data_IF_054563196144
#
_entry.id   IF_054563196144
#
_cell.length_a   1.000
_cell.length_b   1.000
_cell.length_c   1.000
_cell.angle_alpha   90.00
_cell.angle_beta   90.00
_cell.angle_gamma   90.00
#
_symmetry.space_group_name_H-M   'P 1'
#
loop_
_entity.id
_entity.type
_entity.pdbx_description
1 polymer ?
#
# COMPACT_ATOMS: atom_id res chain seq x y z
N UNK A 1 10.06 16.72 5.68
CA UNK A 1 9.62 14.96 5.98
C UNK A 1 8.27 14.73 5.70
N UNK A 2 7.32 14.03 5.31
CA UNK A 2 6.09 13.75 5.12
C UNK A 2 5.77 12.99 6.21
N UNK A 3 4.32 13.08 6.71
CA UNK A 3 4.12 12.63 7.59
C UNK A 3 2.54 12.15 7.18
N UNK A 4 2.00 11.41 7.49
CA UNK A 4 0.80 11.10 7.37
C UNK A 4 0.24 10.93 8.84
N UNK A 5 -1.44 11.59 9.24
CA UNK A 5 -2.15 11.24 10.76
C UNK A 5 -3.47 10.65 10.13
N UNK A 6 -3.13 9.65 10.61
CA UNK A 6 -4.68 8.68 10.65
C UNK A 6 -5.58 9.33 11.49
N UNK A 7 -6.75 9.52 11.10
CA UNK A 7 -7.73 10.00 11.94
C UNK A 7 -8.51 9.40 12.51
N UNK A 8 -8.77 8.71 14.22
CA UNK A 8 -9.76 7.34 14.27
C UNK A 8 -10.83 8.06 14.05
N UNK A 9 -11.79 6.35 13.52
CA UNK A 9 -12.98 6.16 13.40
C UNK A 9 -13.96 6.14 14.02
N UNK A 10 -14.99 6.52 14.01
CA UNK A 10 -16.22 6.43 15.20
C UNK A 10 -16.76 4.84 15.37
N UNK A 11 -16.83 4.22 16.02
CA UNK A 11 -16.89 3.18 16.64
C UNK A 11 -18.45 2.65 15.54
N UNK A 12 -19.26 3.73 15.92
CA UNK A 12 -20.66 3.28 15.18
C UNK A 12 -20.38 3.24 13.01
N UNK A 13 -19.39 4.28 12.63
CA UNK A 13 -19.09 4.24 11.01
C UNK A 13 -18.96 2.73 10.93
N UNK A 14 -17.35 2.03 11.69
CA UNK A 14 -16.87 1.05 12.00
C UNK A 14 -18.05 -0.24 12.16
N UNK A 15 -18.56 -0.16 12.85
CA UNK A 15 -20.21 -1.05 12.93
C UNK A 15 -21.00 -1.40 11.88
N UNK A 16 -21.40 0.03 11.14
CA UNK A 16 -22.30 0.15 10.09
C UNK A 16 -21.48 -0.19 8.79
N UNK A 17 -19.80 0.11 8.47
CA UNK A 17 -18.98 -0.78 7.56
C UNK A 17 -19.36 -2.02 7.38
N UNK A 18 -18.86 -2.57 8.76
CA UNK A 18 -18.68 -4.11 9.45
C UNK A 18 -20.29 -5.00 8.49
N UNK A 19 -21.33 -4.19 8.90
CA UNK A 19 -22.52 -4.65 8.55
C UNK A 19 -22.91 -5.16 7.04
N UNK A 20 -22.37 -3.72 6.30
CA UNK A 20 -22.44 -3.55 5.24
C UNK A 20 -21.67 -4.64 3.92
N UNK A 21 -20.30 -4.73 4.91
CA UNK A 21 -19.31 -5.67 4.49
C UNK A 21 -20.16 -7.43 4.20
N UNK A 22 -20.33 -7.90 5.71
CA UNK A 22 -21.27 -9.12 5.56
C UNK A 22 -22.32 -9.00 4.78
N UNK A 23 -23.20 -7.96 4.77
CA UNK A 23 -24.04 -7.88 3.83
C UNK A 23 -24.19 -8.77 2.43
N UNK A 24 -22.62 -7.95 2.05
CA UNK A 24 -22.08 -7.62 0.62
C UNK A 24 -21.41 -8.90 0.11
N UNK A 25 -20.62 -9.44 1.03
CA UNK A 25 -20.14 -10.84 1.04
C UNK A 25 -20.15 -12.32 1.38
N UNK A 26 -21.33 -12.52 1.97
CA UNK A 26 -22.52 -13.67 1.87
C UNK A 26 -22.86 -13.67 0.59
N UNK A 27 -22.95 -15.44 0.18
CA UNK A 27 -23.80 -15.60 -0.81
C UNK A 27 -25.44 -15.74 -0.48
N UNK A 28 -25.64 -16.19 0.71
CA UNK A 28 -27.10 -16.26 1.48
C UNK A 28 -28.15 -14.95 1.41
N UNK A 29 -26.65 -13.95 1.34
CA UNK A 29 -27.77 -12.32 1.57
C UNK A 29 -28.20 -11.80 0.51
N UNK A 30 -29.13 -11.13 0.61
CA UNK A 30 -29.91 -10.80 -0.47
C UNK A 30 -29.11 -9.46 -1.49
N UNK A 31 -28.54 -8.61 -0.33
CA UNK A 31 -27.17 -7.84 -0.99
C UNK A 31 -25.94 -8.38 -1.02
N UNK A 32 -25.84 -9.75 -1.59
CA UNK A 32 -24.79 -10.15 -2.28
C UNK A 32 -24.11 -9.57 -3.36
N UNK A 33 -22.91 -9.04 -3.28
CA UNK A 33 -22.53 -8.37 -4.95
C UNK A 33 -23.01 -7.09 -4.30
N UNK A 34 -23.49 -6.32 -4.05
CA UNK A 34 -24.11 -4.73 -3.53
C UNK A 34 -22.76 -4.47 -2.63
N UNK A 35 -21.72 -3.88 -3.35
CA UNK A 35 -20.76 -3.56 -2.80
C UNK A 35 -21.00 -2.19 -2.52
N UNK A 36 -20.49 -0.93 -1.64
CA UNK A 36 -20.37 0.68 -1.66
C UNK A 36 -19.74 1.27 -2.81
N UNK A 37 -20.03 2.16 -3.46
CA UNK A 37 -19.22 3.45 -4.02
C UNK A 37 -18.33 3.57 -3.68
N UNK A 38 -17.12 4.20 -4.22
CA UNK A 38 -15.88 4.73 -3.32
C UNK A 38 -16.60 6.16 -2.33
N UNK A 39 -17.38 6.95 -3.20
CA UNK A 39 -18.02 8.10 -2.40
C UNK A 39 -18.83 7.80 -0.72
N UNK A 40 -19.71 6.44 -1.47
CA UNK A 40 -20.59 6.28 -0.42
C UNK A 40 -19.42 5.74 0.98
N UNK A 41 -19.01 4.93 0.74
CA UNK A 41 -17.40 4.83 1.91
C UNK A 41 -17.14 5.76 2.21
N UNK A 42 -16.20 6.93 1.25
CA UNK A 42 -15.68 7.96 1.86
C UNK A 42 -16.53 8.88 3.09
N UNK A 43 -17.90 8.57 2.47
CA UNK A 43 -19.25 9.47 3.39
C UNK A 43 -19.44 8.57 4.52
N UNK A 44 -19.41 7.58 4.87
CA UNK A 44 -19.64 6.70 6.16
C UNK A 44 -18.16 6.65 7.18
N UNK A 45 -17.30 7.26 6.36
CA UNK A 45 -16.19 6.68 6.89
C UNK A 45 -15.52 8.06 7.78
N UNK A 46 -16.53 9.38 6.41
CA UNK A 46 -15.73 10.31 7.45
C UNK A 46 -15.95 10.89 9.14
N UNK A 47 -14.66 11.26 9.44
CA UNK A 47 -14.38 11.64 10.51
C UNK A 47 -15.33 12.86 10.95
N UNK A 48 -15.68 13.22 12.62
CA UNK A 48 -16.59 13.77 12.89
C UNK A 48 -16.10 15.24 12.93
N UNK A 49 -16.42 16.68 12.21
CA UNK A 49 -16.42 18.08 12.32
C UNK A 49 -15.35 18.17 13.41
N UNK A 50 -15.87 17.81 14.31
CA UNK A 50 -15.45 17.74 16.02
C UNK A 50 -13.98 17.08 15.88
N UNK A 51 -13.52 16.74 15.80
CA UNK A 51 -12.28 15.77 15.51
C UNK A 51 -11.45 16.79 14.98
N UNK A 52 -12.15 16.64 13.47
CA UNK A 52 -11.19 17.61 11.99
C UNK A 52 -10.64 19.03 12.75
N UNK A 53 -11.34 19.52 13.69
CA UNK A 53 -10.78 20.73 14.65
C UNK A 53 -9.93 20.74 15.51
N UNK A 54 -10.32 19.91 16.17
CA UNK A 54 -9.21 19.51 17.46
C UNK A 54 -7.64 19.70 16.89
N UNK A 55 -7.81 18.41 15.58
CA UNK A 55 -6.43 18.40 15.19
C UNK A 55 -5.98 19.34 13.76
N UNK A 56 -6.81 20.30 13.34
CA UNK A 56 -6.33 21.66 12.82
C UNK A 56 -6.11 22.49 13.72
N UNK A 57 -6.37 22.40 15.06
CA UNK A 57 -5.56 23.23 16.00
C UNK A 57 -4.02 22.58 16.30
N UNK A 58 -3.88 22.00 16.66
CA UNK A 58 -3.08 21.13 17.08
C UNK A 58 -1.70 21.21 15.93
N UNK A 59 -2.16 21.21 14.88
CA UNK A 59 -1.13 21.15 13.72
C UNK A 59 -1.00 22.72 13.50
N UNK A 60 -1.90 23.30 13.44
CA UNK A 60 -1.46 24.77 13.80
C UNK A 60 -0.30 25.23 14.48
N UNK A 61 -1.02 24.63 15.82
CA UNK A 61 -0.44 25.09 17.61
C UNK A 61 1.40 24.30 16.69
N UNK A 62 1.63 23.47 16.32
CA UNK A 62 3.57 23.32 15.80
C UNK A 62 3.44 24.24 14.56
N UNK A 63 3.13 25.52 14.32
CA UNK A 63 3.65 26.07 13.28
C UNK A 63 3.00 25.86 12.13
N UNK A 64 2.67 24.63 11.74
CA UNK A 64 1.49 24.27 10.15
C UNK A 64 0.66 24.91 9.33
N UNK A 65 0.71 25.54 8.85
CA UNK A 65 -0.53 26.04 8.23
C UNK A 65 -1.29 24.84 7.69
N UNK A 66 -2.87 24.91 8.13
CA UNK A 66 -3.52 23.93 8.02
C UNK A 66 -4.06 23.83 6.15
N UNK A 67 -3.85 25.01 5.40
CA UNK A 67 -3.45 25.14 4.16
C UNK A 67 -2.63 24.56 3.70
N UNK A 68 -1.87 23.94 3.83
CA UNK A 68 -0.50 23.19 3.26
C UNK A 68 -0.90 21.81 4.02
N UNK A 69 -1.90 21.09 4.26
CA UNK A 69 -2.20 19.89 4.63
C UNK A 69 -3.14 19.95 4.24
N UNK A 70 -2.87 18.56 3.21
CA UNK A 70 -3.42 17.63 2.02
C UNK A 70 -3.97 16.73 2.77
N UNK A 71 -5.18 16.37 2.50
CA UNK A 71 -6.39 15.01 2.75
C UNK A 71 -6.98 14.17 1.93
N UNK A 72 -7.45 13.32 1.97
CA UNK A 72 -7.94 12.06 1.34
C UNK A 72 -9.61 12.94 1.16
N UNK A 73 -10.60 12.05 0.12
CA UNK A 73 -12.06 12.37 0.12
C UNK A 73 -12.41 12.39 1.27
N UNK A 74 -12.35 11.22 2.11
CA UNK A 74 -12.79 11.59 3.47
C UNK A 74 -12.45 12.20 4.11
N UNK A 75 -11.31 12.57 4.24
CA UNK A 75 -10.15 13.68 5.73
C UNK A 75 -9.79 12.60 6.53
N UNK A 76 -9.81 11.78 6.33
CA UNK A 76 -9.20 10.46 7.44
C UNK A 76 -7.95 10.63 7.29
N UNK A 77 -7.65 10.92 5.98
CA UNK A 77 -5.77 10.73 6.02
C UNK A 77 -5.27 12.08 5.85
N UNK A 78 -4.73 12.67 6.87
CA UNK A 78 -4.12 13.62 6.72
C UNK A 78 -2.45 13.91 6.56
N UNK A 79 -1.94 14.41 5.15
CA UNK A 79 -0.89 14.33 4.73
C UNK A 79 0.03 16.11 4.57
N UNK A 80 0.86 15.79 6.19
CA UNK A 80 1.35 17.28 6.57
C UNK A 80 3.02 17.09 6.05
N UNK A 81 3.78 18.06 5.48
CA UNK A 81 5.05 18.27 4.90
C UNK A 81 5.79 18.93 5.49
N UNK A 82 6.80 18.48 6.40
CA UNK A 82 7.39 19.58 7.93
C UNK A 82 8.90 19.33 7.93
N UNK A 83 9.73 19.79 8.56
CA UNK A 83 10.81 19.79 8.84
C UNK A 83 11.13 18.96 10.07
N UNK A 84 12.02 18.31 10.31
CA UNK A 84 12.66 16.96 11.46
C UNK A 84 11.98 17.68 12.49
N UNK A 85 12.85 19.18 13.21
CA UNK A 85 12.51 20.11 14.51
C UNK A 85 10.96 19.74 14.72
N UNK A 86 10.50 20.32 13.63
CA UNK A 86 8.90 20.63 13.52
C UNK A 86 8.17 19.28 14.02
N UNK A 87 8.40 18.10 13.57
CA UNK A 87 7.79 16.75 14.14
C UNK A 87 8.46 16.28 15.39
N UNK A 88 9.50 16.14 15.31
CA UNK A 88 9.65 16.09 17.40
C UNK A 88 9.10 16.95 18.18
N UNK A 89 8.85 18.22 17.88
CA UNK A 89 7.54 18.86 18.54
C UNK A 89 6.24 18.98 18.13
N UNK A 90 5.65 18.40 17.31
CA UNK A 90 4.26 18.00 16.90
C UNK A 90 4.35 16.67 17.99
N UNK A 91 4.87 15.69 17.84
CA UNK A 91 4.84 14.46 18.13
C UNK A 91 5.94 13.85 19.64
N UNK A 92 6.59 15.05 19.73
CA UNK A 92 7.53 14.86 21.63
C UNK A 92 8.50 13.46 21.47
N UNK A 93 9.04 13.53 20.27
CA UNK A 93 9.92 12.34 19.77
C UNK A 93 11.12 12.66 19.55
N UNK A 94 11.98 11.88 19.30
CA UNK A 94 13.31 12.30 18.83
C UNK A 94 13.92 11.09 17.08
N UNK A 95 13.90 11.75 16.34
CA UNK A 95 14.10 11.28 14.69
C UNK A 95 15.61 10.92 14.54
N UNK A 96 15.66 9.65 14.26
CA UNK A 96 16.92 9.03 13.82
C UNK A 96 17.40 8.99 12.46
N UNK A 97 18.11 8.84 12.19
CA UNK A 97 18.43 8.44 10.24
C UNK A 97 19.16 7.28 10.78
N UNK A 98 18.59 6.06 9.93
CA UNK A 98 18.90 4.72 10.23
C UNK A 98 19.16 4.12 9.15
N UNK A 99 20.50 3.42 8.75
CA UNK A 99 20.84 2.94 7.93
C UNK A 99 21.03 1.70 7.56
N UNK A 100 20.53 0.62 7.04
CA UNK A 100 20.39 -0.41 6.89
C UNK A 100 21.77 -0.78 5.92
N UNK A 101 22.79 -1.76 6.89
CA UNK A 101 24.04 -2.27 6.50
C UNK A 101 23.78 -4.33 5.97
N UNK A 102 23.18 -3.65 4.70
CA UNK A 102 23.04 -5.19 3.44
C UNK A 102 23.97 -6.32 3.40
N UNK A 103 24.87 -5.39 3.30
CA UNK A 103 26.54 -6.60 3.26
C UNK A 103 26.74 -6.29 1.66
N UNK A 104 25.93 -6.49 0.72
CA UNK A 104 26.02 -6.25 -0.42
C UNK A 104 26.46 -4.91 -1.02
N UNK A 105 27.53 -5.03 -1.61
CA UNK A 105 28.85 -4.40 -2.12
C UNK A 105 28.21 -3.21 -3.14
N UNK A 106 26.56 -3.00 -3.60
CA UNK A 106 26.08 -2.07 -4.37
C UNK A 106 25.22 -0.89 -3.27
N UNK A 107 25.67 0.61 -3.81
CA UNK A 107 25.63 0.99 -2.92
C UNK A 107 24.27 2.05 -3.08
N UNK A 108 23.45 1.51 -2.48
CA UNK A 108 21.91 1.86 -2.31
C UNK A 108 21.94 1.68 -0.56
N UNK A 109 22.51 2.55 -0.04
CA UNK A 109 22.29 2.60 1.38
C UNK A 109 20.93 3.45 1.94
N UNK A 110 20.23 2.28 1.95
CA UNK A 110 18.33 2.89 2.39
C UNK A 110 18.67 3.42 3.77
N UNK A 111 18.77 4.34 3.36
CA UNK A 111 18.79 5.91 4.64
C UNK A 111 17.35 6.11 4.58
N UNK A 112 16.95 5.90 6.26
CA UNK A 112 15.28 5.99 6.74
C UNK A 112 15.44 6.94 7.58
N UNK A 113 14.64 8.02 8.23
CA UNK A 113 14.58 8.88 8.95
C UNK A 113 12.85 7.98 10.00
N UNK A 114 13.49 7.62 11.04
CA UNK A 114 12.46 6.74 12.43
C UNK A 114 12.71 7.62 14.09
N UNK A 115 11.54 7.50 14.39
CA UNK A 115 11.54 6.94 15.77
C UNK A 115 11.29 6.36 16.36
N UNK A 116 12.30 5.87 17.69
CA UNK A 116 11.91 4.60 18.59
C UNK A 116 10.32 4.72 18.44
N UNK A 117 10.14 5.97 19.56
CA UNK A 117 8.80 5.85 20.37
C UNK A 117 8.40 7.63 19.67
N UNK A 118 6.94 7.70 19.99
CA UNK A 118 6.03 9.38 20.09
C UNK A 118 4.97 9.16 21.19
N UNK A 119 4.89 10.71 21.51
CA UNK A 119 3.99 10.78 22.14
C UNK A 119 2.72 12.00 21.59
N UNK A 120 1.49 11.94 21.79
CA UNK A 120 0.44 12.93 21.47
C UNK A 120 -0.17 12.97 22.48
N UNK A 121 -0.40 14.48 22.61
CA UNK A 121 -1.38 15.50 23.66
C UNK A 121 -2.26 14.33 23.98
N UNK A 122 -3.06 14.57 25.23
CA UNK A 122 -4.36 13.83 25.86
C UNK A 122 -4.95 14.41 24.90
N UNK A 123 -5.76 15.67 24.90
CA UNK A 123 -6.43 16.15 23.69
C UNK A 123 -6.81 15.55 22.39
N UNK A 124 -5.64 15.23 21.84
CA UNK A 124 -5.40 14.93 20.94
C UNK A 124 -5.65 13.07 20.63
N UNK A 125 -4.73 12.56 21.15
CA UNK A 125 -4.70 11.09 21.40
C UNK A 125 -6.14 10.58 21.29
N UNK A 126 -7.28 10.59 21.28
CA UNK A 126 -8.40 9.94 21.06
C UNK A 126 -9.26 10.18 19.68
N UNK A 127 -8.51 11.54 18.92
CA UNK A 127 -8.81 11.36 17.55
C UNK A 127 -7.34 11.43 16.18
N UNK A 128 -6.50 10.58 17.10
CA UNK A 128 -5.44 10.25 15.83
C UNK A 128 -5.36 8.52 16.32
N UNK A 129 -5.17 7.83 15.45
CA UNK A 129 -5.10 6.13 15.71
C UNK A 129 -3.63 6.14 15.64
N UNK A 130 -3.31 6.66 14.47
CA UNK A 130 -1.78 6.36 13.95
C UNK A 130 -1.17 7.81 13.68
N UNK A 131 0.38 7.82 13.75
CA UNK A 131 0.55 8.82 13.19
C UNK A 131 2.20 7.77 12.22
N UNK A 132 2.58 8.06 10.70
CA UNK A 132 3.93 7.51 10.35
C UNK A 132 3.84 8.34 9.16
N UNK A 133 5.06 7.93 8.20
CA UNK A 133 6.11 6.75 9.23
C UNK A 133 6.98 7.00 10.06
N UNK A 134 6.79 7.07 11.58
CA UNK A 134 7.57 7.32 12.63
C UNK A 134 8.35 6.26 13.30
N UNK A 135 7.63 5.20 13.84
CA UNK A 135 8.22 3.66 14.34
C UNK A 135 8.35 2.69 13.46
N UNK A 136 7.31 2.41 12.37
CA UNK A 136 7.77 1.49 11.70
C UNK A 136 8.48 1.41 10.85
N UNK A 137 9.10 0.57 10.77
CA UNK A 137 10.63 -0.25 9.39
C UNK A 137 9.77 -0.45 8.52
N UNK A 138 10.51 -0.46 7.48
CA UNK A 138 10.25 -1.07 5.63
C UNK A 138 10.77 -2.50 6.15
N UNK A 139 9.69 -3.05 5.30
CA UNK A 139 10.20 -4.66 4.95
C UNK A 139 11.53 -4.80 4.17
N UNK A 140 12.57 -5.37 4.91
CA UNK A 140 13.72 -5.31 3.81
C UNK A 140 13.86 -6.80 3.07
N UNK A 141 14.43 -7.00 1.96
CA UNK A 141 14.60 -8.07 1.09
C UNK A 141 15.08 -9.23 1.82
N UNK A 142 14.91 -9.78 1.97
CA UNK A 142 15.91 -10.92 2.38
C UNK A 142 16.97 -11.21 1.63
N UNK A 143 18.48 -10.92 2.60
CA UNK A 143 19.86 -11.90 1.59
C UNK A 143 19.58 -12.44 0.72
N UNK A 144 19.61 -13.05 -0.73
CA UNK A 144 19.37 -13.89 -1.22
C UNK A 144 20.77 -14.21 -1.41
N UNK A 145 21.33 -15.71 -0.97
CA UNK A 145 21.91 -16.75 -1.54
C UNK A 145 21.31 -17.02 -2.46
N UNK A 146 21.27 -16.33 -3.82
CA UNK A 146 20.87 -17.40 -5.11
C UNK A 146 21.89 -18.15 -5.40
N UNK A 147 21.15 -19.79 -5.27
CA UNK A 147 21.73 -20.96 -6.01
C UNK A 147 21.59 -20.60 -7.39
N UNK A 148 22.26 -20.80 -7.99
CA UNK A 148 22.90 -20.83 -9.50
C UNK A 148 21.42 -21.74 -9.94
N UNK A 149 20.15 -21.25 -10.48
CA UNK A 149 19.76 -22.36 -10.88
C UNK A 149 19.79 -22.75 -12.12
N UNK A 150 20.46 -24.41 -12.59
CA UNK A 150 21.03 -24.22 -14.07
C UNK A 150 19.86 -24.02 -15.33
N UNK A 151 20.33 -24.90 -16.54
CA UNK A 151 19.73 -23.77 -17.58
C UNK A 151 18.72 -24.77 -18.08
N UNK A 152 17.64 -23.98 -19.22
CA UNK A 152 16.52 -23.54 -19.63
C UNK A 152 16.39 -24.94 -20.21
N UNK A 153 15.64 -26.05 -19.80
CA UNK A 153 15.25 -27.21 -20.08
C UNK A 153 13.78 -27.00 -20.46
N UNK A 154 13.05 -27.39 -21.32
CA UNK A 154 11.63 -27.66 -21.72
C UNK A 154 11.14 -28.86 -21.01
N UNK A 155 10.87 -28.81 -20.02
CA UNK A 155 10.19 -30.14 -19.24
C UNK A 155 9.11 -29.75 -18.08
N UNK A 156 8.07 -30.27 -17.92
CA UNK A 156 6.76 -30.78 -17.04
C UNK A 156 7.72 -31.02 -16.04
N UNK A 157 8.72 -30.46 -15.73
CA UNK A 157 9.34 -31.36 -13.73
C UNK A 157 8.95 -29.87 -12.96
N UNK A 158 8.45 -30.69 -11.78
CA UNK A 158 8.27 -29.18 -10.60
C UNK A 158 9.46 -28.76 -9.98
N UNK A 159 10.65 -28.81 -10.69
CA UNK A 159 12.38 -28.04 -10.10
C UNK A 159 12.10 -26.66 -10.74
N UNK A 160 11.10 -26.35 -11.65
CA UNK A 160 11.15 -24.95 -12.04
C UNK A 160 9.50 -24.48 -12.34
N UNK A 161 9.06 -24.05 -11.64
CA UNK A 161 7.43 -23.18 -11.44
C UNK A 161 7.45 -22.26 -12.58
N UNK A 162 7.01 -22.75 -13.76
CA UNK A 162 6.51 -22.01 -15.42
C UNK A 162 5.31 -21.30 -15.29
N UNK A 163 5.03 -20.35 -15.21
CA UNK A 163 3.56 -19.81 -15.90
C UNK A 163 2.70 -21.16 -16.77
N UNK A 164 3.21 -21.85 -18.22
CA UNK A 164 2.83 -22.54 -18.50
C UNK A 164 1.93 -24.19 -17.92
N UNK A 165 3.25 -24.39 -17.06
CA UNK A 165 3.26 -25.36 -16.14
C UNK A 165 1.90 -25.50 -14.75
N UNK A 166 1.72 -24.17 -14.32
CA UNK A 166 0.87 -23.54 -13.05
C UNK A 166 -0.57 -23.74 -14.27
N UNK A 167 -0.45 -23.24 -15.54
CA UNK A 167 -1.84 -23.09 -16.57
C UNK A 167 -2.31 -24.93 -16.59
N UNK A 168 -1.26 -25.38 -16.97
CA UNK A 168 -1.58 -27.34 -16.67
C UNK A 168 -2.17 -27.67 -15.93
N UNK A 169 -1.28 -27.43 -14.77
CA UNK A 169 -1.95 -27.86 -13.00
C UNK A 169 -3.01 -27.51 -12.51
N UNK A 170 -3.84 -26.21 -13.19
CA UNK A 170 -5.10 -25.68 -12.67
C UNK A 170 -6.03 -25.83 -13.30
N UNK A 171 -6.07 -26.35 -14.64
CA UNK A 171 -6.88 -26.77 -15.66
C UNK A 171 -7.17 -25.31 -16.31
N UNK A 172 -6.36 -24.55 -16.54
CA UNK A 172 -6.34 -22.95 -17.24
C UNK A 172 -5.91 -22.88 -18.61
N UNK A 173 -5.08 -23.95 -18.80
CA UNK A 173 -4.76 -24.20 -20.27
C UNK A 173 -5.65 -23.91 -21.21
N UNK A 174 -7.03 -23.83 -21.15
CA UNK A 174 -8.23 -23.52 -22.16
C UNK A 174 -8.82 -22.33 -21.98
N UNK A 175 -8.11 -21.60 -21.21
CA UNK A 175 -8.46 -19.99 -20.90
C UNK A 175 -8.31 -19.67 -21.93
N UNK A 176 -9.22 -18.50 -23.24
CA UNK A 176 -9.52 -18.00 -23.70
C UNK A 176 -8.92 -16.28 -22.55
N UNK A 177 -8.07 -15.53 -23.15
CA UNK A 177 -8.25 -14.27 -23.02
C UNK A 177 -9.60 -13.57 -23.30
N UNK A 178 -10.58 -13.09 -22.61
CA UNK A 178 -11.58 -12.55 -22.60
C UNK A 178 -10.85 -11.20 -23.79
N UNK A 179 -11.88 -10.69 -24.21
CA UNK A 179 -11.60 -9.39 -24.78
C UNK A 179 -11.40 -8.35 -23.70
N UNK A 180 -10.42 -7.55 -23.70
CA UNK A 180 -10.19 -6.57 -22.38
C UNK A 180 -10.88 -5.96 -22.25
N UNK A 181 -12.12 -6.17 -21.08
CA UNK A 181 -12.85 -5.86 -20.72
C UNK A 181 -12.88 -3.98 -20.23
N UNK A 182 -12.96 -2.99 -20.93
CA UNK A 182 -12.88 -2.31 -20.54
C UNK A 182 -12.66 -1.40 -18.97
N UNK A 183 -13.80 -2.33 -17.80
CA UNK A 183 -13.59 -1.64 -17.06
C UNK A 183 -12.79 -2.94 -15.97
N UNK A 184 -12.52 -3.92 -16.14
CA UNK A 184 -11.47 -4.96 -15.42
C UNK A 184 -10.04 -4.72 -14.74
N UNK A 185 -9.81 -3.96 -13.87
CA UNK A 185 -8.25 -3.52 -13.38
C UNK A 185 -7.92 -4.61 -12.70
N UNK A 186 -6.38 -5.20 -12.82
CA UNK A 186 -5.37 -5.97 -11.92
C UNK A 186 -4.81 -4.99 -10.95
N UNK A 187 -4.71 -4.82 -9.53
CA UNK A 187 -3.57 -3.96 -9.12
C UNK A 187 -2.37 -4.83 -8.63
N UNK A 188 -1.15 -4.35 -8.96
CA UNK A 188 0.10 -5.31 -8.49
C UNK A 188 0.64 -4.74 -7.17
N UNK A 189 1.05 -5.07 -6.13
CA UNK A 189 1.68 -4.19 -4.97
C UNK A 189 3.08 -4.92 -4.35
N UNK A 190 3.59 -4.15 -4.41
CA UNK A 190 5.15 -5.08 -3.94
C UNK A 190 5.70 -3.67 -2.79
N UNK A 191 6.39 -4.33 -1.62
CA UNK A 191 6.61 -3.10 -0.62
C UNK A 191 7.96 -3.40 -0.84
N UNK A 192 8.62 -3.91 -1.15
CA UNK A 192 10.35 -3.81 -1.36
C UNK A 192 10.96 -2.77 -2.26
N UNK A 193 12.28 -1.99 -1.77
CA UNK A 193 12.38 -0.78 -2.26
C UNK A 193 12.97 -0.93 -3.62
N UNK A 194 12.65 -2.19 -4.86
CA UNK A 194 12.94 -2.61 -6.16
C UNK A 194 12.03 -2.16 -7.01
N UNK A 195 12.51 -1.45 -8.38
CA UNK A 195 11.76 -0.76 -9.13
C UNK A 195 11.11 -2.00 -10.25
N UNK A 196 10.27 -2.02 -10.33
CA UNK A 196 9.47 -3.30 -11.47
C UNK A 196 9.54 -2.72 -13.07
N UNK A 197 10.25 -3.47 -13.58
CA UNK A 197 9.47 -3.85 -15.38
C UNK A 197 8.80 -4.34 -15.71
N UNK A 198 7.65 -4.02 -16.26
CA UNK A 198 6.72 -5.47 -16.62
C UNK A 198 6.97 -5.13 -18.16
N UNK A 199 7.61 -5.93 -18.45
CA UNK A 199 7.49 -5.89 -20.28
C UNK A 199 5.97 -6.76 -20.91
N UNK A 200 5.44 -6.28 -21.50
CA UNK A 200 3.97 -6.72 -21.97
C UNK A 200 4.66 -7.21 -22.74
N UNK A 201 4.48 -8.80 -22.97
CA UNK A 201 4.79 -9.59 -24.35
C UNK A 201 3.34 -9.13 -25.20
N UNK A 202 4.00 -8.22 -26.25
CA UNK A 202 3.55 -8.13 -27.95
C UNK A 202 2.45 -9.81 -27.99
N UNK A 203 1.37 -9.62 -28.52
CA UNK A 203 0.89 -10.91 -28.94
C UNK A 203 1.26 -11.43 -30.18
N UNK A 204 2.82 -10.55 -31.05
CA UNK A 204 2.93 -10.70 -32.67
C UNK A 204 4.27 -11.15 -32.87
N UNK A 205 5.03 -12.33 -31.58
CA UNK A 205 6.12 -12.39 -32.14
C UNK A 205 6.48 -14.30 -32.38
N UNK A 206 5.04 -14.56 -33.55
CA UNK A 206 4.52 -16.10 -33.92
C UNK A 206 5.19 -15.97 -35.41
N UNK A 207 5.92 -15.31 -36.16
CA UNK A 207 6.28 -15.40 -37.59
C UNK A 207 7.22 -14.52 -38.19
N UNK A 208 8.31 -15.80 -37.90
CA UNK A 208 10.15 -14.96 -39.38
C UNK A 208 10.29 -16.25 -39.16
N UNK A 209 9.95 -17.27 -40.06
CA UNK A 209 10.74 -18.41 -40.40
C UNK A 209 9.99 -18.97 -41.73
N UNK A 210 10.70 -17.82 -43.01
CA UNK A 210 10.98 -17.87 -44.44
C UNK A 210 12.05 -17.79 -45.39
N UNK A 211 12.92 -18.94 -45.13
CA UNK A 211 13.69 -18.61 -46.72
C UNK A 211 14.78 -17.95 -46.90
N UNK A 212 16.06 -18.51 -46.60
CA UNK A 212 16.88 -18.18 -47.62
C UNK A 212 17.04 -19.06 -48.41
N UNK A 213 17.36 -18.84 -49.53
CA UNK A 213 17.55 -19.51 -51.09
C UNK A 213 18.94 -18.86 -51.36
#
# INVERSE_FOLDING_TARGET
MTLHIFVAHEPESIALLTQHLDAAAYPESPAYGRHLTFRQLNSLMAPRIGSLVAIRVWIEGAGVSWNDVKHNLAQDILTVELRVGEAEVLLQAEYYNLAANTGVRDKRRLSIVRAARYSLPDSIKRFVDVVGPTSRLPAMPPLATAESGGALGTTTDATCVKPAWLRSRYGTSKYTLAEPSTNSSLAITGSLATSTSIRMMSPTSLARTTGRR
#
